data_IF_504958241137
#
_entry.id   IF_504958241137
#
_cell.length_a   1.000
_cell.length_b   1.000
_cell.length_c   1.000
_cell.angle_alpha   90.00
_cell.angle_beta   90.00
_cell.angle_gamma   90.00
#
_symmetry.space_group_name_H-M   'P 1'
#
loop_
_entity.id
_entity.type
_entity.pdbx_description
1 polymer ?
#
# COMPACT_ATOMS: atom_id res chain seq x y z
N UNK A 1 -21.19 22.14 -43.11
CA UNK A 1 -20.28 22.50 -41.66
C UNK A 1 -19.69 20.77 -41.93
N UNK A 2 -18.19 20.85 -41.48
CA UNK A 2 -16.98 19.85 -41.87
C UNK A 2 -17.11 18.79 -40.71
N UNK A 3 -17.34 17.45 -40.99
CA UNK A 3 -17.71 16.33 -40.01
C UNK A 3 -16.46 16.12 -39.83
N UNK A 4 -15.86 16.26 -38.56
CA UNK A 4 -14.60 16.26 -37.89
C UNK A 4 -14.69 14.60 -37.35
N UNK A 5 -14.52 14.04 -37.75
CA UNK A 5 -14.79 11.84 -37.53
C UNK A 5 -12.76 12.49 -36.99
N UNK A 6 -12.83 12.58 -35.74
CA UNK A 6 -11.41 12.58 -35.08
C UNK A 6 -11.40 10.92 -34.97
N UNK A 7 -10.71 10.51 -36.26
CA UNK A 7 -9.84 9.24 -36.35
C UNK A 7 -8.51 9.05 -35.41
N UNK A 8 -9.44 8.82 -34.05
CA UNK A 8 -8.45 8.59 -32.96
C UNK A 8 -8.47 6.81 -32.84
N UNK A 9 -7.24 6.61 -33.64
CA UNK A 9 -7.03 5.10 -33.46
C UNK A 9 -5.76 5.06 -32.32
N UNK A 10 -6.02 4.65 -31.40
CA UNK A 10 -5.47 4.59 -30.47
C UNK A 10 -3.97 3.87 -30.62
N UNK A 11 -2.76 4.87 -30.80
CA UNK A 11 -1.39 4.24 -31.29
C UNK A 11 -1.57 2.43 -30.05
N UNK A 12 -1.16 1.69 -30.68
CA UNK A 12 -1.04 0.25 -30.22
C UNK A 12 0.63 0.74 -29.04
N UNK A 13 0.23 1.34 -28.09
CA UNK A 13 1.10 0.93 -26.82
C UNK A 13 2.01 -0.47 -27.08
N UNK A 14 3.46 -0.04 -27.37
CA UNK A 14 4.23 -1.02 -26.99
C UNK A 14 4.59 -1.38 -25.90
N UNK A 15 5.35 -2.46 -25.97
CA UNK A 15 5.16 -4.05 -24.46
C UNK A 15 6.28 -2.67 -23.63
N UNK A 16 6.91 -2.11 -23.62
CA UNK A 16 7.34 -1.16 -22.98
C UNK A 16 6.55 0.57 -22.41
N UNK A 17 5.72 1.00 -23.20
CA UNK A 17 4.90 1.86 -23.30
C UNK A 17 3.79 1.55 -22.14
N UNK A 18 3.60 0.11 -22.46
CA UNK A 18 2.22 -0.75 -21.36
C UNK A 18 2.57 -1.24 -20.20
N UNK A 19 3.79 -1.31 -19.68
CA UNK A 19 4.41 -2.15 -18.73
C UNK A 19 4.04 -1.17 -17.22
N UNK A 20 4.43 0.17 -17.81
CA UNK A 20 3.55 1.42 -15.84
C UNK A 20 2.37 1.23 -16.06
N UNK A 21 1.09 1.24 -16.91
CA UNK A 21 -0.09 1.15 -17.10
C UNK A 21 -0.20 -0.16 -16.66
N UNK A 22 0.53 -1.40 -17.08
CA UNK A 22 0.02 -2.55 -15.71
C UNK A 22 0.55 -2.85 -14.62
N UNK A 23 1.41 -2.61 -14.21
CA UNK A 23 1.86 -2.19 -12.71
C UNK A 23 1.07 -1.34 -12.32
N UNK A 24 0.61 0.20 -12.66
CA UNK A 24 -0.53 0.68 -11.99
C UNK A 24 -1.68 -0.39 -11.73
N UNK A 25 -2.12 -0.82 -13.01
CA UNK A 25 -3.63 -1.81 -12.94
C UNK A 25 -3.24 -2.96 -11.65
N UNK A 26 -2.65 -3.69 -11.93
CA UNK A 26 -1.74 -4.49 -10.94
C UNK A 26 -1.93 -4.70 -9.55
N UNK A 27 -1.52 -3.09 -9.18
CA UNK A 27 -1.74 -2.73 -8.09
C UNK A 27 -2.59 -2.36 -7.08
N UNK A 28 -3.43 -1.54 -8.18
CA UNK A 28 -4.89 -1.44 -7.93
C UNK A 28 -5.63 -2.70 -7.64
N UNK A 29 -5.58 -3.62 -8.72
CA UNK A 29 -6.58 -4.69 -7.97
C UNK A 29 -6.14 -5.55 -7.02
N UNK A 30 -4.27 -5.50 -6.57
CA UNK A 30 -4.21 -6.21 -5.67
C UNK A 30 -5.08 -5.46 -4.06
N UNK A 31 -4.42 -3.91 -4.40
CA UNK A 31 -5.59 -3.12 -3.00
C UNK A 31 -7.00 -3.68 -3.12
N UNK A 32 -7.64 -3.75 -4.13
CA UNK A 32 -8.93 -4.07 -4.26
C UNK A 32 -9.26 -5.40 -3.48
N UNK A 33 -8.63 -6.74 -3.99
CA UNK A 33 -8.73 -7.96 -3.35
C UNK A 33 -8.11 -8.26 -1.83
N UNK A 34 -6.85 -6.87 -1.33
CA UNK A 34 -6.68 -7.16 0.17
C UNK A 34 -7.57 -6.48 0.71
N UNK A 35 -8.39 -5.45 0.17
CA UNK A 35 -9.88 -4.87 1.27
C UNK A 35 -10.64 -5.77 1.13
N UNK A 36 -10.97 -6.50 0.16
CA UNK A 36 -12.13 -7.68 0.03
C UNK A 36 -11.91 -8.70 1.14
N UNK A 37 -10.75 -9.04 1.46
CA UNK A 37 -10.03 -10.38 2.31
C UNK A 37 -9.89 -9.65 3.78
N UNK A 38 -10.07 -8.50 3.81
CA UNK A 38 -9.71 -7.71 5.08
C UNK A 38 -11.13 -7.87 5.71
N UNK A 39 -12.28 -7.42 5.07
CA UNK A 39 -13.76 -6.99 5.47
C UNK A 39 -14.29 -7.61 6.63
N UNK A 40 -14.14 -8.87 6.60
CA UNK A 40 -14.37 -10.17 7.95
C UNK A 40 -13.85 -9.75 9.24
N UNK A 41 -12.73 -8.91 9.00
CA UNK A 41 -11.67 -8.03 10.77
C UNK A 41 -12.82 -7.01 10.75
N UNK A 42 -13.63 -6.58 10.46
CA UNK A 42 -13.53 -5.43 10.76
C UNK A 42 -12.91 -3.84 10.01
N UNK A 43 -11.94 -4.25 9.15
CA UNK A 43 -11.05 -3.30 8.75
C UNK A 43 -11.46 -2.53 7.23
N UNK A 44 -11.06 -1.85 6.69
CA UNK A 44 -11.28 -0.86 5.75
C UNK A 44 -10.01 -0.63 5.33
N UNK A 45 -9.60 -0.85 3.80
CA UNK A 45 -8.34 -0.47 3.18
C UNK A 45 -7.43 0.30 3.24
N UNK A 46 -7.49 1.68 4.12
CA UNK A 46 -6.54 2.49 4.79
C UNK A 46 -6.59 2.03 6.26
N UNK A 47 -7.24 1.79 6.99
CA UNK A 47 -6.53 1.18 8.51
C UNK A 47 -5.91 0.11 8.30
N UNK A 48 -6.24 -0.90 7.76
CA UNK A 48 -5.15 -2.43 7.72
C UNK A 48 -3.86 -2.12 7.18
N UNK A 49 -3.88 -1.22 6.28
CA UNK A 49 -2.27 -0.61 5.75
C UNK A 49 -1.63 0.61 6.60
N UNK A 50 -2.82 1.42 7.25
CA UNK A 50 -2.43 1.96 9.02
C UNK A 50 -1.61 0.83 9.61
N UNK A 51 -2.13 -0.55 9.97
CA UNK A 51 -1.47 -1.43 11.03
C UNK A 51 -0.44 -2.07 10.27
N UNK A 52 -0.23 -2.60 9.16
CA UNK A 52 0.37 -3.23 8.02
C UNK A 52 1.88 -2.43 8.41
N UNK A 53 1.52 -1.12 8.49
CA UNK A 53 3.33 0.03 8.22
C UNK A 53 3.76 0.00 9.81
N UNK A 54 2.80 -0.02 10.82
CA UNK A 54 3.06 0.39 11.87
C UNK A 54 3.68 -1.05 12.24
N UNK A 55 3.37 -2.49 12.18
CA UNK A 55 3.95 -3.47 11.96
C UNK A 55 4.95 -4.02 11.87
N UNK A 56 5.71 -3.11 10.93
CA UNK A 56 6.89 -2.99 10.56
C UNK A 56 7.57 -2.32 11.21
N UNK A 57 7.29 -0.93 11.71
CA UNK A 57 8.30 0.00 12.45
C UNK A 57 6.97 0.84 13.16
N UNK A 58 6.91 0.76 14.43
CA UNK A 58 5.55 1.10 15.62
C UNK A 58 6.04 2.23 16.31
N UNK A 59 5.42 3.31 16.25
CA UNK A 59 5.14 4.50 17.11
C UNK A 59 5.53 6.07 15.95
N UNK A 60 4.96 5.25 14.75
CA UNK A 60 5.02 6.28 13.52
C UNK A 60 4.04 7.66 13.65
N UNK A 61 4.52 8.92 12.98
CA UNK A 61 3.57 10.21 13.05
C UNK A 61 2.28 9.92 11.95
N UNK A 62 1.23 10.41 12.37
CA UNK A 62 0.73 10.51 11.73
C UNK A 62 1.00 10.97 9.68
N UNK A 63 2.34 11.97 9.82
CA UNK A 63 2.48 12.50 8.96
C UNK A 63 3.67 11.69 8.36
N UNK A 64 4.31 10.66 8.64
CA UNK A 64 5.10 9.56 8.27
C UNK A 64 4.34 8.38 7.51
N UNK A 65 3.23 8.03 8.11
CA UNK A 65 2.00 7.77 7.96
C UNK A 65 1.59 7.91 6.53
N UNK A 66 1.10 9.02 6.31
CA UNK A 66 0.69 9.96 5.21
C UNK A 66 1.47 9.82 3.97
N UNK A 67 2.66 9.53 4.01
CA UNK A 67 3.91 9.62 3.46
C UNK A 67 3.75 8.10 2.76
N UNK A 68 3.67 7.70 3.81
CA UNK A 68 4.17 5.82 3.24
C UNK A 68 2.95 4.96 2.82
N UNK A 69 1.84 5.69 3.04
CA UNK A 69 0.35 5.52 2.52
C UNK A 69 0.19 5.94 1.14
N UNK A 70 1.14 6.91 0.97
CA UNK A 70 0.67 8.33 -0.43
C UNK A 70 -1.11 8.68 -0.43
N UNK A 71 -1.64 8.69 0.70
CA UNK A 71 -2.82 9.64 1.18
C UNK A 71 -2.46 10.60 1.97
N UNK A 72 -3.70 11.62 1.81
CA UNK A 72 -3.79 12.54 2.76
C UNK A 72 -3.97 12.87 3.79
N UNK A 73 -3.10 13.41 5.32
CA UNK A 73 -2.96 13.48 5.94
C UNK A 73 -4.26 13.67 7.11
N UNK A 74 -5.06 14.15 6.02
CA UNK A 74 -6.71 13.87 7.06
C UNK A 74 -7.27 12.90 6.69
N UNK A 75 -7.22 11.78 5.33
CA UNK A 75 -7.21 10.33 5.24
C UNK A 75 -6.83 9.45 6.49
N UNK A 76 -5.65 9.70 6.54
CA UNK A 76 -4.70 9.01 7.80
C UNK A 76 -5.31 9.33 9.11
N UNK A 77 -5.53 10.72 9.74
CA UNK A 77 -6.31 10.80 10.83
C UNK A 77 -7.88 9.96 11.19
N UNK A 78 -8.46 10.08 9.99
CA UNK A 78 -9.66 9.64 9.80
C UNK A 78 -9.66 8.08 10.61
N UNK A 79 -8.18 7.19 9.66
CA UNK A 79 -8.16 6.56 9.85
C UNK A 79 -7.30 5.51 11.16
N UNK A 80 -6.83 6.36 11.93
CA UNK A 80 -6.32 6.50 12.81
C UNK A 80 -7.06 6.80 14.13
N UNK A 81 -7.99 7.92 14.00
CA UNK A 81 -9.16 7.83 14.88
C UNK A 81 -9.95 6.88 14.85
N UNK A 82 -10.45 6.43 13.85
CA UNK A 82 -11.05 5.32 13.78
C UNK A 82 -10.38 3.39 14.51
N UNK A 83 -9.21 3.56 14.27
CA UNK A 83 -8.67 2.60 14.96
C UNK A 83 -7.99 2.85 16.42
N UNK A 84 -7.92 3.85 17.05
CA UNK A 84 -7.86 4.02 18.09
C UNK A 84 -9.40 3.63 19.18
N UNK A 85 -10.43 4.57 18.17
CA UNK A 85 -12.47 3.77 18.52
C UNK A 85 -12.31 2.69 19.32
N UNK A 86 -11.64 1.84 18.10
CA UNK A 86 -11.83 0.41 18.00
C UNK A 86 -10.80 -0.65 19.18
N UNK A 87 -10.02 0.12 19.46
CA UNK A 87 -9.06 -0.27 20.18
C UNK A 87 -7.43 -1.22 19.25
N UNK A 88 -7.66 -0.81 18.51
CA UNK A 88 -6.38 -0.94 17.51
C UNK A 88 -4.97 -0.39 17.73
N UNK A 89 -5.11 0.92 17.64
CA UNK A 89 -3.93 1.85 18.22
C UNK A 89 -4.34 2.72 19.18
N UNK A 90 -3.15 3.03 19.91
CA UNK A 90 -2.87 4.31 20.91
C UNK A 90 -2.28 5.84 20.50
N UNK A 91 -2.79 6.71 20.69
CA UNK A 91 -1.88 8.12 20.45
C UNK A 91 -0.88 8.17 22.01
N UNK A 92 0.47 8.37 21.31
CA UNK A 92 1.58 8.69 22.38
C UNK A 92 2.32 10.10 22.16
N UNK A 93 2.16 10.79 23.37
CA UNK A 93 3.69 12.11 22.69
C UNK A 93 4.70 11.32 22.26
N UNK A 94 5.64 11.98 21.41
CA UNK A 94 6.95 12.07 21.62
C UNK A 94 7.54 12.15 22.18
N UNK A 95 8.76 11.36 22.68
CA UNK A 95 9.57 11.88 23.90
C UNK A 95 10.50 12.79 23.79
N UNK A 96 10.44 12.78 22.03
CA UNK A 96 11.58 14.05 22.31
C UNK A 96 10.97 15.64 21.51
N UNK A 97 9.42 15.49 21.08
CA UNK A 97 8.94 16.13 20.75
C UNK A 97 7.24 16.20 20.94
N UNK A 98 7.09 16.69 22.08
CA UNK A 98 5.71 16.95 23.02
C UNK A 98 4.74 17.67 21.95
N UNK A 99 5.01 18.16 20.91
CA UNK A 99 3.79 18.96 19.62
C UNK A 99 3.36 17.43 18.78
N UNK A 100 4.53 16.55 18.76
CA UNK A 100 4.18 15.28 18.20
C UNK A 100 3.56 14.39 18.61
N UNK A 101 3.00 13.47 17.71
CA UNK A 101 2.05 12.72 18.28
C UNK A 101 2.35 11.08 17.18
N UNK A 102 2.78 10.32 18.19
CA UNK A 102 3.05 8.89 17.84
C UNK A 102 2.20 7.69 17.71
N UNK A 103 2.10 7.10 17.03
CA UNK A 103 0.92 6.26 16.64
C UNK A 103 1.68 4.94 16.95
N UNK A 104 0.89 4.29 17.71
CA UNK A 104 1.69 2.53 18.60
C UNK A 104 0.21 1.57 18.12
N UNK A 105 0.46 0.59 18.04
CA UNK A 105 -0.09 -0.51 18.22
C UNK A 105 -0.06 -1.41 19.60
N UNK A 106 -1.94 -1.26 19.70
CA UNK A 106 -2.18 -2.37 20.99
C UNK A 106 -1.77 -3.75 21.07
N UNK A 107 -2.21 -4.49 22.12
CA UNK A 107 -2.32 -5.85 22.52
C UNK A 107 -3.15 -6.55 21.18
N UNK A 108 -4.44 -5.81 21.10
CA UNK A 108 -5.80 -6.63 19.93
C UNK A 108 -4.88 -6.32 18.68
N UNK A 109 -4.08 -5.37 18.27
CA UNK A 109 -3.91 -5.71 16.87
C UNK A 109 -2.50 -6.46 16.47
N UNK A 110 -1.55 -6.69 17.92
CA UNK A 110 -0.59 -7.43 17.64
C UNK A 110 -1.26 -8.98 17.87
N UNK A 111 -2.44 -8.94 18.52
CA UNK A 111 -3.05 -10.85 18.21
C UNK A 111 -4.13 -10.77 17.12
N UNK A 112 -4.19 -9.63 16.56
CA UNK A 112 -4.85 -9.94 15.08
C UNK A 112 -3.68 -9.78 13.73
N UNK A 113 -2.86 -9.69 13.66
CA UNK A 113 -1.47 -9.71 12.68
C UNK A 113 -1.51 -10.94 12.25
N UNK A 114 -1.18 -11.86 12.95
CA UNK A 114 -0.94 -13.51 12.87
C UNK A 114 -2.29 -13.70 11.53
N UNK A 115 -4.11 -13.46 11.91
CA UNK A 115 -4.69 -13.65 10.69
C UNK A 115 -4.76 -12.70 9.91
N UNK A 116 -3.77 -11.45 9.90
CA UNK A 116 -3.71 -10.47 8.61
C UNK A 116 -2.71 -11.02 8.06
N UNK A 117 -1.71 -12.02 8.66
CA UNK A 117 -0.52 -12.17 7.68
C UNK A 117 -1.09 -13.40 6.95
N UNK A 118 -1.98 -14.62 7.59
CA UNK A 118 -2.52 -15.72 6.93
C UNK A 118 -3.07 -14.97 5.94
N UNK A 119 -4.23 -14.28 6.19
CA UNK A 119 -5.33 -13.68 4.84
C UNK A 119 -4.33 -13.05 3.51
N UNK A 120 -3.05 -12.61 3.65
CA UNK A 120 -1.75 -12.20 2.88
C UNK A 120 -1.75 -13.39 2.14
N UNK A 121 -1.40 -14.43 2.86
CA UNK A 121 -0.46 -15.51 1.85
C UNK A 121 -1.61 -16.15 1.51
N UNK A 122 -2.52 -16.47 1.81
CA UNK A 122 -3.77 -16.74 0.96
C UNK A 122 -4.25 -15.94 -0.17
N UNK A 123 -4.06 -15.14 -0.30
CA UNK A 123 -4.05 -14.09 -1.38
C UNK A 123 -3.16 -14.19 -2.16
N UNK A 124 -1.81 -14.03 -1.76
CA UNK A 124 -0.80 -14.51 -2.80
C UNK A 124 -0.37 -15.88 -3.37
N UNK A 125 -1.30 -16.93 -2.67
CA UNK A 125 -0.91 -18.23 -3.61
C UNK A 125 -1.91 -18.69 -4.39
N UNK A 126 -3.26 -17.67 -4.19
CA UNK A 126 -4.18 -17.56 -5.34
C UNK A 126 -3.96 -16.55 -6.69
N UNK A 127 -3.43 -15.26 -6.19
CA UNK A 127 -3.09 -14.77 -7.68
C UNK A 127 -1.72 -14.73 -8.17
N UNK A 128 -0.51 -15.63 -7.48
CA UNK A 128 0.40 -16.44 -7.88
C UNK A 128 0.31 -17.70 -8.63
N UNK A 129 -1.32 -18.42 -8.52
CA UNK A 129 -1.27 -19.95 -9.23
C UNK A 129 -1.36 -19.84 -10.10
N UNK A 130 -0.50 -20.95 -10.65
CA UNK A 130 -0.38 -21.19 -12.14
C UNK A 130 1.41 -20.74 -12.54
N UNK A 131 1.77 -20.16 -12.00
CA UNK A 131 2.97 -19.75 -12.13
C UNK A 131 4.20 -20.81 -11.09
N UNK A 132 5.46 -20.77 -12.32
CA UNK A 132 6.11 -21.67 -11.49
C UNK A 132 7.37 -20.95 -10.46
N UNK A 133 8.03 -21.41 -9.24
CA UNK A 133 8.39 -20.68 -8.81
C UNK A 133 9.88 -19.86 -9.21
N UNK A 134 10.33 -20.60 -10.17
CA UNK A 134 11.17 -19.17 -11.02
C UNK A 134 10.48 -18.08 -11.67
N UNK A 135 9.63 -18.56 -12.37
CA UNK A 135 9.01 -16.95 -12.62
C UNK A 135 8.70 -15.75 -11.48
N UNK A 136 8.02 -16.73 -10.79
CA UNK A 136 7.71 -15.64 -8.84
C UNK A 136 9.28 -14.88 -8.56
N UNK A 137 9.75 -15.57 -8.59
CA UNK A 137 11.66 -15.42 -8.48
C UNK A 137 11.88 -14.53 -9.67
N UNK A 138 11.82 -14.69 -10.74
CA UNK A 138 12.27 -13.62 -11.80
C UNK A 138 11.23 -12.11 -11.87
N UNK A 139 9.58 -12.32 -11.31
CA UNK A 139 9.01 -11.03 -11.22
C UNK A 139 9.69 -10.54 -9.91
N UNK A 140 9.70 -10.88 -9.26
CA UNK A 140 10.41 -10.23 -7.67
C UNK A 140 11.43 -9.86 -8.06
N UNK A 141 12.76 -10.08 -8.90
CA UNK A 141 14.29 -10.06 -9.23
C UNK A 141 13.96 -8.28 -9.39
N UNK A 142 12.70 -8.45 -10.85
CA UNK A 142 12.83 -7.31 -11.62
C UNK A 142 11.90 -6.29 -11.27
N UNK A 143 10.67 -6.44 -10.03
CA UNK A 143 10.22 -5.08 -9.66
C UNK A 143 11.32 -4.67 -8.36
N UNK A 144 11.78 -5.65 -7.80
CA UNK A 144 12.82 -5.36 -6.92
C UNK A 144 13.99 -3.80 -7.43
N UNK A 145 14.71 -4.04 -8.90
CA UNK A 145 15.34 -3.32 -9.47
C UNK A 145 14.82 -2.29 -10.10
N UNK A 146 13.27 -2.28 -10.12
CA UNK A 146 12.87 -1.36 -10.97
C UNK A 146 12.59 -0.15 -9.67
N UNK A 147 11.87 -0.81 -8.64
CA UNK A 147 11.82 -0.35 -7.34
C UNK A 147 13.25 0.54 -6.77
N UNK A 148 14.19 0.29 -6.88
CA UNK A 148 15.36 0.52 -6.63
C UNK A 148 16.03 1.73 -7.77
N UNK A 149 15.66 1.43 -8.52
CA UNK A 149 16.35 2.72 -9.81
C UNK A 149 15.05 3.97 -9.80
N UNK A 150 14.31 3.70 -9.32
CA UNK A 150 12.53 4.83 -9.11
C UNK A 150 13.46 5.60 -7.64
N UNK A 151 13.65 5.17 -6.41
CA UNK A 151 14.19 5.46 -5.76
C UNK A 151 15.90 6.30 -6.39
N UNK A 152 16.70 5.81 -6.81
CA UNK A 152 17.46 6.97 -7.21
C UNK A 152 17.41 7.95 -8.15
N UNK A 153 16.28 7.64 -8.90
CA UNK A 153 15.66 8.78 -9.56
C UNK A 153 14.89 9.89 -8.90
N UNK A 154 14.22 9.45 -7.72
CA UNK A 154 13.87 10.34 -6.69
C UNK A 154 14.93 11.38 -5.74
N UNK A 155 16.09 10.24 -5.54
CA UNK A 155 16.85 11.26 -5.10
C UNK A 155 17.87 11.95 -5.70
N UNK A 156 17.93 11.94 -6.76
CA UNK A 156 19.13 12.71 -7.70
C UNK A 156 18.15 14.07 -8.50
N UNK A 157 16.87 13.74 -8.02
CA UNK A 157 15.93 15.09 -8.57
C UNK A 157 15.53 16.03 -7.59
N UNK A 158 16.34 15.88 -6.43
CA UNK A 158 15.92 16.45 -4.96
C UNK A 158 17.46 17.74 -4.54
N UNK A 159 18.38 17.77 -5.67
CA UNK A 159 19.25 18.63 -5.73
C UNK A 159 19.56 19.96 -6.94
#
# INVERSE_FOLDING_TARGET
MPDIRLDHQPAALDAHSDTGFVLAEVTRLLRLAFDQRMRPTGLTGATWRVLVYLSREDGQTQAALAQKLEISRVAVGEAVDRLERSGHVERRADPDDRRKWCVFLTQTSIDLLPTMTAMANELREEFLSGHSEEEVQQLHGLLTRLRDRLVDMKIGSAE
#
